data_IF_649736281995
#
_entry.id   IF_649736281995
#
_cell.length_a   1.000
_cell.length_b   1.000
_cell.length_c   1.000
_cell.angle_alpha   90.00
_cell.angle_beta   90.00
_cell.angle_gamma   90.00
#
_symmetry.space_group_name_H-M   'P 1'
#
loop_
_entity.id
_entity.type
_entity.pdbx_description
1 polymer ?
#
# COMPACT_ATOMS: atom_id res chain seq x y z
N UNK A 1 -7.51 -11.56 -0.61
CA UNK A 1 -8.45 -11.78 -1.49
C UNK A 1 -9.70 -12.07 -0.03
N UNK A 2 -10.83 -11.41 -0.40
CA UNK A 2 -11.99 -10.98 0.46
C UNK A 2 -12.94 -11.14 -0.34
N UNK A 3 -13.44 -11.36 -1.64
CA UNK A 3 -14.55 -11.43 -2.08
C UNK A 3 -14.21 -13.07 -3.15
N UNK A 4 -14.37 -13.64 -3.11
CA UNK A 4 -14.35 -15.39 -3.96
C UNK A 4 -15.56 -15.57 -4.75
N UNK A 5 -15.66 -14.48 -5.97
CA UNK A 5 -17.43 -14.46 -6.73
C UNK A 5 -17.54 -15.44 -7.85
N UNK A 6 -18.28 -15.75 -8.11
CA UNK A 6 -19.43 -16.64 -9.35
C UNK A 6 -19.09 -15.92 -10.31
N UNK A 7 -18.72 -16.46 -11.74
CA UNK A 7 -18.30 -15.84 -12.70
C UNK A 7 -19.37 -14.92 -13.19
N UNK A 8 -19.23 -13.23 -13.32
CA UNK A 8 -19.98 -12.47 -13.38
C UNK A 8 -20.31 -12.03 -12.40
N UNK A 9 -19.91 -12.13 -10.83
CA UNK A 9 -20.19 -11.50 -9.87
C UNK A 9 -19.31 -10.14 -9.47
N UNK A 10 -20.14 -9.55 -8.89
CA UNK A 10 -19.83 -8.31 -8.53
C UNK A 10 -19.53 -7.52 -6.86
N UNK A 11 -19.01 -7.39 -6.44
CA UNK A 11 -18.69 -6.92 -5.03
C UNK A 11 -19.07 -5.46 -4.98
N UNK A 12 -20.57 -5.98 -4.10
CA UNK A 12 -21.31 -4.75 -3.33
C UNK A 12 -20.73 -4.61 -1.75
N UNK A 13 -19.98 -3.85 -1.42
CA UNK A 13 -19.53 -4.11 0.18
C UNK A 13 -20.03 -2.96 0.98
N UNK A 14 -19.92 -3.36 2.11
CA UNK A 14 -20.82 -2.38 3.33
C UNK A 14 -19.30 -2.60 4.34
N UNK A 15 -19.63 -1.77 5.44
CA UNK A 15 -18.27 -1.66 6.35
C UNK A 15 -19.23 -0.91 8.11
N UNK A 16 -19.28 -1.86 9.15
CA UNK A 16 -19.64 -1.23 10.38
C UNK A 16 -18.67 -0.86 10.94
N UNK A 17 -18.88 0.54 11.68
CA UNK A 17 -17.46 0.74 12.87
C UNK A 17 -17.36 0.13 13.99
N UNK A 18 -16.80 -0.72 14.67
CA UNK A 18 -16.90 -1.44 16.04
C UNK A 18 -16.62 -0.42 16.37
N UNK A 19 -15.79 0.51 16.76
CA UNK A 19 -15.41 1.49 17.27
C UNK A 19 -16.55 2.40 18.07
N UNK A 20 -17.18 2.67 17.43
CA UNK A 20 -18.91 2.95 17.38
C UNK A 20 -19.99 2.57 18.49
N UNK A 21 -19.65 1.39 19.34
CA UNK A 21 -20.52 0.57 19.78
C UNK A 21 -19.90 0.53 21.18
N UNK A 22 -18.80 1.12 21.46
CA UNK A 22 -18.24 1.01 22.86
C UNK A 22 -18.30 2.44 23.47
N UNK A 23 -19.53 2.12 24.44
CA UNK A 23 -19.66 2.67 25.36
C UNK A 23 -18.44 3.91 25.96
N UNK A 24 -19.09 5.40 26.55
CA UNK A 24 -18.15 5.77 28.02
C UNK A 24 -17.87 5.05 28.72
N UNK A 25 -18.83 3.98 29.32
CA UNK A 25 -18.13 2.74 30.10
C UNK A 25 -17.38 1.72 30.44
N UNK A 26 -16.86 1.85 29.18
CA UNK A 26 -15.84 0.99 28.01
C UNK A 26 -16.43 -0.50 28.13
N UNK A 27 -17.70 -0.65 27.58
CA UNK A 27 -18.64 -1.56 27.41
C UNK A 27 -18.94 -1.66 25.96
N UNK A 28 -19.78 -3.09 25.18
CA UNK A 28 -20.12 -2.95 23.91
C UNK A 28 -21.47 -3.12 23.93
N UNK A 29 -22.09 -1.81 22.86
CA UNK A 29 -23.52 -1.86 22.90
C UNK A 29 -24.07 -2.94 21.97
N UNK A 30 -23.86 -4.31 22.17
CA UNK A 30 -24.82 -5.09 21.43
C UNK A 30 -26.05 -4.95 21.11
N UNK A 31 -26.68 -4.20 21.61
CA UNK A 31 -28.13 -4.23 20.78
C UNK A 31 -27.99 -3.09 19.43
N UNK A 32 -27.68 -2.26 19.59
CA UNK A 32 -27.36 -1.23 18.83
C UNK A 32 -26.02 -1.61 17.96
N UNK A 33 -25.31 -2.60 17.88
CA UNK A 33 -24.92 -3.36 16.88
C UNK A 33 -25.42 -4.72 16.01
N UNK A 34 -26.75 -4.90 16.96
CA UNK A 34 -27.53 -6.10 16.26
C UNK A 34 -27.97 -5.29 15.32
N UNK A 35 -29.00 -4.21 15.67
CA UNK A 35 -29.51 -3.63 15.22
C UNK A 35 -29.28 -2.90 13.37
N UNK A 36 -28.42 -2.20 13.53
CA UNK A 36 -27.09 -1.90 12.70
C UNK A 36 -26.80 -2.49 11.77
N UNK A 37 -26.69 -4.66 12.22
CA UNK A 37 -26.45 -5.21 11.26
C UNK A 37 -27.25 -5.46 10.07
N UNK A 38 -28.81 -5.85 10.56
CA UNK A 38 -29.82 -6.01 10.23
C UNK A 38 -30.30 -4.52 9.21
N UNK A 39 -29.74 -3.38 9.63
CA UNK A 39 -30.33 -2.09 8.63
C UNK A 39 -29.17 -1.99 7.00
N UNK A 40 -28.03 -2.37 7.96
CA UNK A 40 -27.30 -2.66 6.84
C UNK A 40 -27.44 -3.39 5.46
N UNK A 41 -27.80 -4.50 6.03
CA UNK A 41 -28.00 -5.97 4.98
C UNK A 41 -28.98 -5.43 4.63
N UNK A 42 -30.30 -4.41 5.20
CA UNK A 42 -31.46 -4.15 4.06
C UNK A 42 -31.07 -3.01 3.20
N UNK A 43 -30.27 -2.15 3.70
CA UNK A 43 -29.46 -1.01 2.83
C UNK A 43 -29.06 -1.29 1.72
N UNK A 44 -27.90 -2.61 1.97
CA UNK A 44 -27.41 -3.25 0.82
C UNK A 44 -28.22 -3.97 -0.36
N UNK A 45 -29.05 -4.67 0.28
CA UNK A 45 -29.66 -5.13 -0.94
C UNK A 45 -30.91 -4.01 -1.66
N UNK A 46 -31.13 -2.80 -0.78
CA UNK A 46 -31.89 -1.63 -1.61
C UNK A 46 -30.65 -1.36 -2.73
N UNK A 47 -29.26 -0.83 -3.02
CA UNK A 47 -28.33 -0.69 -3.59
C UNK A 47 -28.36 -1.83 -4.37
N UNK A 48 -28.19 -3.13 -4.38
CA UNK A 48 -28.18 -4.02 -4.81
C UNK A 48 -29.54 -4.41 -6.56
N UNK A 49 -30.63 -3.73 -5.70
CA UNK A 49 -31.46 -3.92 -6.59
C UNK A 49 -31.65 -2.56 -7.61
N UNK A 50 -31.40 -1.51 -7.05
CA UNK A 50 -31.10 -0.53 -7.72
C UNK A 50 -30.64 -0.07 -8.73
N UNK A 51 -29.04 -0.64 -8.28
CA UNK A 51 -27.60 -1.37 -9.43
C UNK A 51 -27.67 -2.34 -10.35
N UNK A 52 -28.61 -3.19 -10.32
CA UNK A 52 -29.04 -4.33 -11.04
C UNK A 52 -29.53 -3.96 -12.49
N UNK A 53 -30.33 -3.13 -12.50
CA UNK A 53 -30.40 -2.98 -14.26
C UNK A 53 -29.37 -1.67 -14.63
N UNK A 54 -28.54 -1.41 -13.92
CA UNK A 54 -27.24 -0.47 -14.22
C UNK A 54 -26.46 -1.02 -14.66
N UNK A 55 -25.86 -2.60 -14.82
CA UNK A 55 -24.70 -3.25 -14.64
C UNK A 55 -24.46 -3.05 -16.32
N UNK A 56 -23.38 -3.12 -16.72
CA UNK A 56 -23.27 -2.79 -18.49
C UNK A 56 -23.25 -4.18 -19.22
N UNK A 57 -22.67 -5.12 -18.65
CA UNK A 57 -22.64 -6.62 -18.96
C UNK A 57 -23.72 -7.59 -18.56
N UNK A 58 -24.38 -8.25 -19.50
CA UNK A 58 -25.68 -9.57 -18.94
C UNK A 58 -25.15 -9.92 -18.23
N UNK A 59 -24.00 -10.45 -18.64
CA UNK A 59 -23.33 -11.51 -17.21
C UNK A 59 -23.38 -11.26 -16.09
N UNK A 60 -23.14 -9.95 -15.57
CA UNK A 60 -23.16 -9.39 -14.47
C UNK A 60 -24.73 -9.27 -13.97
N UNK A 61 -25.64 -8.69 -14.60
CA UNK A 61 -26.97 -8.58 -14.23
C UNK A 61 -27.61 -9.96 -13.96
N UNK A 62 -27.17 -11.12 -14.79
CA UNK A 62 -27.45 -12.57 -14.42
C UNK A 62 -27.02 -13.05 -13.16
N UNK A 63 -25.62 -12.97 -13.26
CA UNK A 63 -24.92 -13.30 -11.91
C UNK A 63 -25.57 -12.58 -10.42
N UNK A 64 -25.45 -11.28 -10.94
CA UNK A 64 -26.34 -10.30 -9.41
C UNK A 64 -27.89 -10.95 -9.18
N UNK A 65 -29.02 -11.12 -10.20
CA UNK A 65 -30.06 -11.29 -9.88
C UNK A 65 -29.60 -12.92 -9.48
N UNK A 66 -29.43 -14.00 -9.94
CA UNK A 66 -29.53 -15.46 -9.63
C UNK A 66 -29.04 -15.47 -7.89
N UNK A 67 -27.74 -14.64 -7.35
CA UNK A 67 -27.36 -15.42 -6.27
C UNK A 67 -27.47 -14.09 -5.47
N UNK A 68 -27.40 -12.55 -5.77
CA UNK A 68 -27.78 -11.40 -5.20
C UNK A 68 -26.78 -11.38 -4.06
N UNK A 69 -25.39 -11.60 -3.66
CA UNK A 69 -24.51 -11.45 -3.05
C UNK A 69 -24.04 -10.41 -2.67
N UNK A 70 -23.99 -9.94 -1.12
CA UNK A 70 -23.41 -8.47 -0.68
C UNK A 70 -22.37 -8.90 0.39
N UNK A 71 -21.50 -8.05 0.47
CA UNK A 71 -20.36 -8.44 1.36
C UNK A 71 -20.64 -7.10 2.48
N UNK A 72 -21.21 -7.17 3.80
CA UNK A 72 -20.79 -6.34 4.86
C UNK A 72 -20.09 -7.01 5.64
N UNK A 73 -19.30 -6.35 5.98
CA UNK A 73 -18.14 -6.33 6.95
C UNK A 73 -17.79 -5.30 8.33
N UNK A 74 -16.34 -5.08 8.51
CA UNK A 74 -16.42 -4.08 9.68
C UNK A 74 -15.32 -3.37 9.66
N UNK A 75 -15.06 -2.19 10.01
CA UNK A 75 -13.59 -1.20 10.35
C UNK A 75 -13.78 -0.96 11.66
N UNK A 76 -12.05 -0.76 12.19
CA UNK A 76 -12.03 0.11 13.59
C UNK A 76 -12.01 -0.82 14.60
N UNK A 77 -11.65 -2.17 14.35
CA UNK A 77 -11.32 -3.42 15.13
C UNK A 77 -10.39 -2.96 16.06
N UNK A 78 -9.48 -2.62 15.56
CA UNK A 78 -8.29 -2.04 16.51
C UNK A 78 -8.48 -1.02 17.77
N UNK A 79 -9.09 0.01 16.79
CA UNK A 79 -9.90 1.56 17.90
C UNK A 79 -11.38 0.47 18.73
N UNK A 80 -11.70 -0.41 18.51
CA UNK A 80 -12.63 -0.79 19.36
C UNK A 80 -11.64 -1.46 20.08
N UNK A 81 -11.11 -2.24 20.35
CA UNK A 81 -9.78 -3.45 21.11
C UNK A 81 -9.08 -1.94 22.03
N UNK A 82 -8.25 -0.93 21.69
CA UNK A 82 -7.60 0.32 22.32
C UNK A 82 -8.96 1.00 23.39
N UNK A 83 -10.44 1.37 22.56
CA UNK A 83 -11.34 1.77 23.70
C UNK A 83 -11.57 0.90 24.89
N UNK A 84 -11.44 -0.39 24.58
CA UNK A 84 -12.10 -1.06 25.83
C UNK A 84 -10.63 -1.99 26.36
N UNK A 85 -9.61 -1.38 26.65
CA UNK A 85 -7.98 -1.43 27.34
C UNK A 85 -7.46 -3.16 26.35
N UNK A 86 -7.93 -3.74 25.50
CA UNK A 86 -8.03 -5.06 24.65
C UNK A 86 -6.32 -5.06 24.32
N UNK A 87 -5.44 -5.75 24.27
CA UNK A 87 -4.45 -6.06 23.25
C UNK A 87 -4.96 -6.97 22.26
N UNK A 88 -4.56 -6.31 21.27
CA UNK A 88 -4.77 -6.94 19.87
C UNK A 88 -4.46 -8.50 19.28
N UNK A 89 -4.74 -9.59 19.45
CA UNK A 89 -3.97 -10.44 19.38
C UNK A 89 -3.95 -11.69 20.65
N UNK A 90 -4.52 -10.76 21.82
CA UNK A 90 -4.62 -11.28 23.16
C UNK A 90 -5.76 -12.10 22.92
N UNK A 91 -6.07 -13.48 24.27
CA UNK A 91 -6.81 -14.63 24.24
C UNK A 91 -8.24 -13.78 24.49
N UNK A 92 -8.12 -12.59 24.86
CA UNK A 92 -9.50 -11.91 25.63
C UNK A 92 -9.64 -10.96 23.77
N UNK A 93 -9.15 -10.84 22.90
CA UNK A 93 -9.50 -10.47 21.87
C UNK A 93 -10.12 -10.70 21.15
N UNK A 94 -9.53 -12.51 21.07
CA UNK A 94 -10.49 -14.40 20.34
C UNK A 94 -12.19 -13.96 21.34
N UNK A 95 -11.64 -13.71 22.19
CA UNK A 95 -13.21 -13.82 22.88
C UNK A 95 -13.85 -12.64 22.31
N UNK A 96 -13.69 -11.84 22.28
CA UNK A 96 -14.21 -10.58 21.97
C UNK A 96 -14.97 -10.69 20.00
N UNK A 97 -13.60 -11.02 19.83
CA UNK A 97 -13.89 -11.15 17.93
C UNK A 97 -15.11 -12.77 18.19
N UNK A 98 -15.19 -13.68 19.13
CA UNK A 98 -16.22 -14.51 18.88
C UNK A 98 -17.87 -14.14 19.33
N UNK A 99 -17.60 -13.10 20.15
CA UNK A 99 -18.90 -12.74 20.42
C UNK A 99 -19.51 -11.51 19.39
N UNK A 100 -18.69 -11.05 18.89
CA UNK A 100 -18.90 -9.68 18.02
C UNK A 100 -19.21 -10.93 16.31
N UNK A 101 -18.54 -11.61 16.35
CA UNK A 101 -18.85 -12.37 14.81
C UNK A 101 -19.97 -13.24 14.99
N UNK A 102 -20.72 -13.58 16.37
CA UNK A 102 -21.68 -14.37 16.18
C UNK A 102 -22.97 -13.44 16.02
N UNK A 103 -22.83 -12.87 16.96
CA UNK A 103 -23.81 -11.34 17.03
C UNK A 103 -24.28 -11.11 15.35
N UNK A 104 -22.82 -10.53 14.23
CA UNK A 104 -23.09 -9.94 13.45
C UNK A 104 -23.57 -11.86 12.12
N UNK A 105 -23.32 -12.72 12.38
CA UNK A 105 -23.60 -13.51 11.51
C UNK A 105 -24.95 -13.63 11.26
N UNK A 106 -25.55 -14.33 12.75
CA UNK A 106 -26.68 -14.12 13.35
C UNK A 106 -27.60 -13.52 12.82
N UNK A 107 -27.24 -12.35 13.03
CA UNK A 107 -28.67 -10.78 12.63
C UNK A 107 -28.28 -10.84 10.98
N UNK A 108 -27.56 -11.13 10.44
CA UNK A 108 -27.51 -11.09 9.27
C UNK A 108 -28.57 -11.94 8.57
N UNK A 109 -27.68 -13.14 8.86
CA UNK A 109 -28.75 -14.34 8.40
C UNK A 109 -30.39 -14.04 8.61
N UNK A 110 -31.01 -13.61 9.90
CA UNK A 110 -32.11 -13.32 10.24
C UNK A 110 -32.60 -11.93 9.15
N UNK A 111 -31.90 -11.21 9.30
CA UNK A 111 -32.25 -10.25 8.20
C UNK A 111 -32.61 -10.76 6.42
N UNK A 112 -31.39 -11.77 6.26
CA UNK A 112 -31.41 -11.94 4.79
C UNK A 112 -32.53 -12.64 4.64
N UNK A 113 -32.93 -13.56 5.67
CA UNK A 113 -34.24 -14.82 5.59
C UNK A 113 -35.43 -14.08 6.27
N UNK A 114 -35.75 -12.72 6.92
CA UNK A 114 -37.02 -11.77 7.09
C UNK A 114 -37.07 -11.15 5.47
N UNK A 115 -36.00 -10.71 4.66
CA UNK A 115 -36.06 -10.10 3.62
C UNK A 115 -36.39 -10.93 2.51
N UNK A 116 -37.06 -12.32 2.45
CA UNK A 116 -37.54 -13.65 1.91
C UNK A 116 -39.27 -12.96 1.59
N UNK A 117 -39.85 -12.28 2.62
CA UNK A 117 -41.30 -11.72 2.68
C UNK A 117 -41.35 -10.77 1.98
N UNK A 118 -40.43 -10.30 1.19
CA UNK A 118 -41.08 -8.65 0.61
C UNK A 118 -40.17 -9.14 -0.80
N UNK A 119 -39.35 -10.16 -0.84
CA UNK A 119 -38.52 -10.21 -1.98
C UNK A 119 -37.82 -11.54 -2.51
N UNK A 120 -38.65 -12.68 -1.61
CA UNK A 120 -38.80 -13.97 -2.15
C UNK A 120 -36.83 -14.77 -1.63
N UNK A 121 -36.81 -15.66 -1.76
CA UNK A 121 -35.73 -16.04 -1.91
C UNK A 121 -34.58 -16.44 -2.96
N UNK A 122 -33.40 -15.82 -2.90
CA UNK A 122 -32.48 -15.89 -4.25
C UNK A 122 -33.04 -16.94 -5.22
N UNK A 123 -33.06 -17.08 -6.36
CA UNK A 123 -33.20 -17.53 -7.57
C UNK A 123 -32.74 -19.05 -7.56
N UNK A 124 -30.93 -19.12 -7.22
CA UNK A 124 -30.56 -20.18 -7.13
C UNK A 124 -30.45 -20.77 -5.63
N UNK A 125 -31.10 -20.28 -4.55
CA UNK A 125 -31.30 -20.55 -3.07
C UNK A 125 -31.47 -22.35 -3.00
N UNK A 126 -30.86 -23.16 -2.60
CA UNK A 126 -30.80 -24.45 -2.31
C UNK A 126 -30.90 -24.67 -0.68
N UNK A 127 -31.74 -25.29 -0.25
CA UNK A 127 -31.92 -25.58 1.66
C UNK A 127 -30.50 -26.61 1.61
N UNK A 128 -29.78 -27.07 1.13
CA UNK A 128 -28.39 -27.38 1.51
C UNK A 128 -27.79 -26.51 2.43
N UNK A 129 -28.01 -25.48 1.87
CA UNK A 129 -27.17 -24.03 3.13
C UNK A 129 -27.16 -24.56 4.19
N UNK A 130 -27.99 -25.52 4.63
CA UNK A 130 -27.74 -25.25 6.26
C UNK A 130 -27.28 -26.69 6.24
N UNK A 131 -27.15 -27.63 5.84
CA UNK A 131 -26.29 -28.64 6.06
C UNK A 131 -24.68 -28.18 5.49
N UNK A 132 -24.15 -27.48 4.90
CA UNK A 132 -22.54 -26.61 4.95
C UNK A 132 -22.39 -26.51 6.50
N UNK A 133 -21.07 -27.29 5.84
CA UNK A 133 -19.82 -26.94 7.31
C UNK A 133 -20.03 -25.70 8.04
N UNK A 134 -20.47 -24.61 7.34
CA UNK A 134 -19.84 -23.43 7.72
C UNK A 134 -21.02 -23.11 8.76
N UNK A 135 -22.37 -23.17 8.19
CA UNK A 135 -23.91 -23.37 8.61
C UNK A 135 -23.97 -24.24 10.08
N UNK A 136 -23.04 -25.10 9.95
CA UNK A 136 -23.28 -26.26 11.14
C UNK A 136 -22.54 -25.65 12.35
N UNK A 137 -21.55 -24.79 12.02
CA UNK A 137 -20.59 -24.56 12.74
C UNK A 137 -21.01 -23.66 13.36
N UNK A 138 -22.13 -22.79 13.28
CA UNK A 138 -23.19 -21.54 13.84
C UNK A 138 -23.81 -22.49 14.99
N UNK A 139 -23.89 -24.13 15.86
CA UNK A 139 -24.13 -24.56 16.53
C UNK A 139 -23.65 -24.61 17.87
N UNK A 140 -23.76 -23.88 18.00
CA UNK A 140 -22.85 -24.55 19.82
C UNK A 140 -24.00 -24.33 20.49
N UNK A 141 -23.35 -25.20 21.83
CA UNK A 141 -23.90 -24.89 22.99
C UNK A 141 -25.05 -23.48 23.80
N UNK A 142 -24.24 -22.54 23.60
CA UNK A 142 -24.89 -20.99 23.82
C UNK A 142 -25.70 -20.89 22.66
N UNK A 143 -25.60 -21.06 21.67
CA UNK A 143 -26.32 -20.53 20.39
C UNK A 143 -27.84 -21.15 20.01
N UNK A 144 -27.74 -22.41 20.26
CA UNK A 144 -28.51 -23.68 19.94
C UNK A 144 -29.76 -23.75 19.69
N UNK A 145 -30.68 -22.77 20.60
CA UNK A 145 -32.12 -22.33 20.83
C UNK A 145 -31.80 -22.17 18.78
N UNK A 146 -31.60 -20.24 19.34
CA UNK A 146 -31.31 -19.02 17.96
C UNK A 146 -30.95 -19.79 16.55
N UNK A 147 -30.00 -20.79 16.56
CA UNK A 147 -29.65 -21.71 15.72
C UNK A 147 -30.78 -22.41 15.14
N UNK A 148 -31.39 -23.12 16.00
CA UNK A 148 -32.54 -24.02 15.49
C UNK A 148 -33.37 -23.09 14.68
N UNK A 149 -33.92 -21.71 15.29
CA UNK A 149 -35.13 -21.58 15.11
C UNK A 149 -34.56 -20.59 13.52
N UNK A 150 -33.52 -19.83 13.56
CA UNK A 150 -32.74 -19.83 12.40
C UNK A 150 -32.60 -21.03 11.15
N UNK A 151 -32.56 -22.40 11.25
CA UNK A 151 -32.22 -23.24 10.31
C UNK A 151 -33.80 -23.67 9.63
N UNK A 152 -34.46 -22.95 11.06
CA UNK A 152 -36.50 -24.02 10.51
C UNK A 152 -36.88 -22.73 9.55
N UNK A 153 -36.17 -21.45 10.12
CA UNK A 153 -36.79 -20.81 9.01
C UNK A 153 -36.36 -20.21 8.09
N UNK A 154 -35.49 -20.91 7.69
CA UNK A 154 -34.32 -20.72 6.40
C UNK A 154 -34.48 -22.15 5.59
N UNK A 155 -35.11 -22.93 5.99
CA UNK A 155 -35.53 -24.47 5.40
C UNK A 155 -37.77 -23.78 5.27
N UNK A 156 -37.78 -22.90 5.90
CA UNK A 156 -39.15 -22.99 5.09
C UNK A 156 -39.31 -21.52 4.19
N UNK A 157 -38.67 -20.49 4.16
CA UNK A 157 -38.40 -19.31 3.34
C UNK A 157 -37.12 -19.25 2.59
N UNK A 158 -35.87 -19.79 3.21
CA UNK A 158 -34.59 -19.58 2.12
C UNK A 158 -34.20 -18.16 2.58
N UNK A 159 -32.77 -17.91 2.18
CA UNK A 159 -32.27 -16.52 2.00
C UNK A 159 -32.57 -15.53 1.14
N UNK A 160 -32.97 -14.53 1.60
CA UNK A 160 -32.59 -13.52 -0.12
C UNK A 160 -31.21 -13.10 -0.74
N UNK A 161 -29.86 -13.53 -0.03
CA UNK A 161 -28.92 -13.63 -0.42
C UNK A 161 -27.95 -14.79 -0.57
N UNK A 162 -26.89 -15.34 -1.32
CA UNK A 162 -26.23 -16.54 -1.75
C UNK A 162 -25.08 -16.28 -0.54
N UNK A 163 -24.73 -14.86 -0.34
CA UNK A 163 -23.48 -14.49 0.83
C UNK A 163 -23.99 -13.49 1.49
N UNK A 164 -23.09 -12.90 2.56
CA UNK A 164 -23.54 -11.78 3.29
C UNK A 164 -22.39 -10.98 3.54
N UNK A 165 -21.45 -11.85 4.27
CA UNK A 165 -20.35 -11.18 4.84
C UNK A 165 -18.80 -11.48 4.28
N UNK A 166 -18.40 -10.42 4.38
CA UNK A 166 -16.57 -10.28 4.04
C UNK A 166 -16.38 -9.08 5.03
N UNK A 167 -14.89 -8.89 5.00
CA UNK A 167 -14.07 -8.28 5.62
C UNK A 167 -13.13 -7.57 4.79
N UNK A 168 -13.31 -6.57 3.89
CA UNK A 168 -12.77 -5.16 3.06
C UNK A 168 -11.77 -4.86 3.89
N UNK A 169 -11.04 -4.13 3.00
CA UNK A 169 -9.57 -3.79 3.45
C UNK A 169 -10.41 -2.41 3.65
N UNK A 170 -11.42 -1.65 3.78
CA UNK A 170 -11.59 -0.41 3.84
C UNK A 170 -10.41 0.91 3.87
N UNK A 171 -9.34 0.94 3.24
CA UNK A 171 -8.62 2.02 3.08
C UNK A 171 -9.25 3.45 3.12
N UNK A 172 -10.03 3.77 1.93
CA UNK A 172 -10.43 5.10 1.59
C UNK A 172 -11.26 5.48 3.08
N UNK A 173 -12.49 5.25 3.30
CA UNK A 173 -13.24 4.86 3.83
C UNK A 173 -13.09 5.04 5.07
N UNK A 174 -12.12 4.16 5.90
CA UNK A 174 -11.33 3.74 7.66
C UNK A 174 -10.07 5.59 7.58
N UNK A 175 -9.85 5.68 6.44
CA UNK A 175 -8.84 6.89 6.33
C UNK A 175 -9.58 8.05 6.64
N UNK A 176 -10.74 8.56 5.82
CA UNK A 176 -11.77 9.45 5.82
C UNK A 176 -12.18 9.62 7.36
N UNK A 177 -12.07 8.14 7.79
CA UNK A 177 -13.18 8.39 9.28
C UNK A 177 -12.30 8.53 10.07
N UNK A 178 -10.57 8.73 10.15
CA UNK A 178 -10.00 8.09 11.16
C UNK A 178 -9.60 6.91 12.13
N UNK A 179 -9.83 5.91 11.55
CA UNK A 179 -9.81 4.45 12.06
C UNK A 179 -9.20 3.71 11.56
N UNK A 180 -9.09 2.39 12.07
CA UNK A 180 -8.38 1.74 11.88
C UNK A 180 -8.99 0.48 10.23
N UNK A 181 -8.33 -0.49 9.08
CA UNK A 181 -8.95 -0.45 8.13
C UNK A 181 -9.54 -1.79 8.82
N UNK A 182 -10.50 -2.23 8.13
CA UNK A 182 -11.49 -3.70 8.27
C UNK A 182 -10.80 -4.22 9.16
N UNK A 183 -10.36 -5.69 10.16
CA UNK A 183 -10.02 -6.07 11.17
C UNK A 183 -8.34 -6.01 11.52
N UNK A 184 -7.51 -5.18 10.74
CA UNK A 184 -6.49 -4.94 10.60
C UNK A 184 -6.00 -4.30 12.17
N UNK A 185 -4.92 -4.18 13.13
CA UNK A 185 -3.93 -3.58 13.93
C UNK A 185 -3.97 -1.91 13.10
N UNK A 186 -4.13 -1.09 13.91
CA UNK A 186 -3.55 0.09 13.08
C UNK A 186 -2.00 0.15 12.78
N UNK A 187 -1.88 0.90 12.14
CA UNK A 187 -0.76 0.90 10.92
C UNK A 187 0.90 1.23 12.00
N UNK A 188 0.44 2.40 12.52
CA UNK A 188 1.44 3.31 13.42
C UNK A 188 1.09 4.03 14.65
N UNK A 189 1.35 4.40 15.80
CA UNK A 189 1.37 5.47 16.43
C UNK A 189 0.95 6.90 16.00
N UNK A 190 1.88 7.03 15.29
CA UNK A 190 2.17 8.44 14.44
C UNK A 190 2.69 8.36 12.84
N UNK A 191 2.53 9.41 12.51
CA UNK A 191 3.45 9.06 10.91
C UNK A 191 3.68 10.55 10.71
N UNK A 192 4.26 11.19 9.47
CA UNK A 192 4.93 12.04 9.61
C UNK A 192 4.36 12.70 7.72
N UNK A 193 3.10 13.17 8.42
CA UNK A 193 3.07 14.47 7.17
C UNK A 193 3.79 15.93 6.55
N UNK A 194 4.00 15.67 5.43
CA UNK A 194 4.39 16.51 4.48
C UNK A 194 3.67 17.53 4.26
N UNK A 195 3.85 18.77 4.14
CA UNK A 195 2.54 19.91 3.91
C UNK A 195 3.22 21.03 2.92
N UNK A 196 2.54 20.76 1.86
CA UNK A 196 2.94 22.29 0.37
C UNK A 196 2.64 23.21 1.35
N UNK A 197 3.10 23.82 1.52
CA UNK A 197 2.67 25.24 2.14
C UNK A 197 3.12 26.76 0.90
N UNK A 198 1.97 27.03 0.36
CA UNK A 198 2.22 27.78 -0.89
C UNK A 198 2.61 29.28 -0.55
N UNK A 199 3.87 29.11 0.80
CA UNK A 199 4.48 30.31 1.15
C UNK A 199 5.99 30.03 1.74
N UNK A 200 6.73 28.95 1.97
CA UNK A 200 8.28 28.93 2.10
C UNK A 200 8.06 27.80 2.98
N UNK A 201 9.32 26.70 2.32
CA UNK A 201 9.85 25.34 3.22
C UNK A 201 9.24 24.05 3.45
N UNK A 202 9.00 23.06 2.36
CA UNK A 202 8.45 21.70 3.21
C UNK A 202 8.51 21.78 4.71
N UNK A 203 7.50 21.50 5.47
CA UNK A 203 7.17 21.15 6.92
C UNK A 203 7.15 19.86 7.20
N UNK A 204 7.40 19.29 7.80
CA UNK A 204 7.03 17.86 8.58
C UNK A 204 6.54 18.06 9.96
N UNK A 205 5.52 17.41 10.26
CA UNK A 205 4.77 17.27 10.68
C UNK A 205 4.95 16.04 11.43
N UNK A 206 4.63 15.73 12.74
CA UNK A 206 4.33 14.30 13.23
C UNK A 206 2.94 14.57 13.45
N UNK A 207 2.41 13.44 13.17
CA UNK A 207 0.39 13.54 13.12
C UNK A 207 0.27 12.35 14.24
N UNK A 208 -0.51 12.47 14.80
CA UNK A 208 -1.30 10.78 15.83
C UNK A 208 -2.09 9.97 14.61
N UNK A 209 -1.78 9.00 15.28
CA UNK A 209 -2.98 8.19 14.54
C UNK A 209 -4.23 8.82 15.80
N UNK A 210 -5.49 9.27 14.89
CA UNK A 210 -6.91 9.77 15.53
C UNK A 210 -6.74 9.12 17.30
N UNK A 211 -7.19 7.76 17.49
CA UNK A 211 -7.38 6.41 18.50
C UNK A 211 -6.47 7.14 19.29
N UNK A 212 -5.14 7.25 18.95
CA UNK A 212 -3.51 7.70 19.87
C UNK A 212 -4.09 8.89 20.57
N UNK A 213 -4.32 9.71 19.16
CA UNK A 213 -4.49 10.98 19.87
C UNK A 213 -5.50 11.67 20.90
N UNK A 214 -6.84 11.08 20.23
CA UNK A 214 -7.85 11.25 21.16
C UNK A 214 -7.68 10.58 22.43
N UNK A 215 -7.16 9.60 22.44
CA UNK A 215 -7.43 8.53 23.90
C UNK A 215 -6.18 9.22 24.37
N UNK A 216 -5.09 9.10 24.48
CA UNK A 216 -3.92 9.37 25.22
C UNK A 216 -3.20 10.64 25.07
N UNK A 217 -3.17 11.22 23.98
CA UNK A 217 -1.98 12.26 23.46
C UNK A 217 -2.69 13.59 24.30
N UNK A 218 -4.12 13.66 24.14
CA UNK A 218 -4.75 15.00 24.29
C UNK A 218 -5.36 14.67 25.61
N UNK A 219 -5.18 13.79 26.56
CA UNK A 219 -4.76 13.77 27.99
C UNK A 219 -3.53 13.19 28.75
N UNK A 220 -2.32 14.04 27.97
CA UNK A 220 -1.36 13.82 28.51
C UNK A 220 -0.50 12.93 28.79
N UNK A 221 -0.73 12.02 28.10
CA UNK A 221 0.27 10.22 27.86
C UNK A 221 1.20 10.51 27.01
N UNK A 222 2.25 10.22 27.26
CA UNK A 222 3.23 11.04 26.29
C UNK A 222 3.63 9.47 25.27
N UNK A 223 3.77 9.50 23.92
CA UNK A 223 3.82 8.10 22.88
C UNK A 223 5.01 6.71 24.09
N UNK A 224 5.85 7.77 24.25
CA UNK A 224 6.29 6.51 25.05
C UNK A 224 5.82 5.71 26.41
N UNK A 225 5.12 6.18 26.46
CA UNK A 225 4.45 5.52 27.84
C UNK A 225 2.48 4.96 27.51
N UNK A 226 2.50 4.93 26.22
CA UNK A 226 1.30 3.89 26.13
C UNK A 226 1.32 2.74 26.30
N UNK A 227 -0.21 2.28 26.82
CA UNK A 227 -0.13 1.05 27.65
C UNK A 227 -0.14 -0.38 26.68
N UNK A 228 0.86 -0.90 27.34
CA UNK A 228 1.11 -2.32 25.85
C UNK A 228 -0.17 -3.13 25.59
N UNK A 229 -1.33 -2.36 25.33
CA UNK A 229 -2.28 -3.23 24.38
C UNK A 229 -2.46 -2.24 23.55
N UNK A 230 -1.95 -1.52 23.17
CA UNK A 230 -1.68 -0.44 21.68
C UNK A 230 -0.53 -1.00 20.92
N UNK A 231 -0.99 -2.14 20.02
CA UNK A 231 0.01 -2.59 19.24
C UNK A 231 -0.11 -2.06 17.81
N UNK A 232 0.45 -2.13 16.66
CA UNK A 232 0.51 -1.80 15.52
C UNK A 232 0.95 -2.72 14.59
N UNK A 233 0.81 -2.70 13.45
CA UNK A 233 1.10 -3.74 12.30
C UNK A 233 2.69 -3.91 12.18
N UNK A 234 3.30 -3.49 12.79
CA UNK A 234 4.92 -3.56 12.84
C UNK A 234 5.27 -4.53 13.52
N UNK A 235 4.59 -4.45 15.53
CA UNK A 235 5.61 -5.08 16.19
C UNK A 235 4.60 -5.94 16.86
N UNK A 236 3.52 -6.52 16.08
CA UNK A 236 2.42 -7.65 16.66
C UNK A 236 3.22 -8.73 15.63
N UNK A 237 3.05 -9.73 16.15
CA UNK A 237 3.76 -11.37 15.78
C UNK A 237 2.46 -11.93 14.61
N UNK A 238 3.15 -12.64 14.02
CA UNK A 238 2.20 -12.81 12.48
C UNK A 238 1.69 -13.82 12.93
N UNK A 239 1.73 -14.61 14.21
CA UNK A 239 1.08 -15.92 14.66
C UNK A 239 -0.37 -15.39 15.38
N UNK A 240 -0.19 -14.11 16.23
CA UNK A 240 -1.15 -13.47 16.74
C UNK A 240 -2.22 -12.59 15.90
N UNK A 241 -1.78 -12.34 14.74
CA UNK A 241 -2.14 -11.73 13.24
C UNK A 241 -3.17 -12.46 12.77
N UNK A 242 -2.35 -13.97 12.66
CA UNK A 242 -3.78 -15.26 11.69
C UNK A 242 -4.23 -15.55 12.63
N UNK A 243 -4.37 -15.70 13.96
CA UNK A 243 -5.18 -16.23 15.00
C UNK A 243 -6.20 -15.06 14.90
N UNK A 244 -6.22 -13.90 15.14
CA UNK A 244 -7.26 -13.05 15.02
C UNK A 244 -7.76 -12.98 13.35
N UNK A 245 -7.55 -12.99 12.35
CA UNK A 245 -8.43 -13.65 11.15
C UNK A 245 -8.88 -14.81 11.11
N UNK A 246 -8.01 -15.57 11.97
CA UNK A 246 -9.03 -17.43 11.70
C UNK A 246 -10.18 -17.33 12.93
N UNK A 247 -10.06 -16.30 13.93
CA UNK A 247 -11.28 -16.26 14.79
C UNK A 247 -12.70 -15.50 13.91
N UNK A 248 -12.19 -14.78 13.45
CA UNK A 248 -13.09 -14.02 12.17
C UNK A 248 -13.54 -14.70 11.14
N UNK A 249 -12.80 -15.31 10.61
CA UNK A 249 -13.31 -16.33 8.97
C UNK A 249 -14.41 -17.50 9.69
N UNK A 250 -14.45 -17.25 11.08
CA UNK A 250 -15.68 -18.47 11.13
C UNK A 250 -16.71 -18.05 11.08
N UNK A 251 -16.93 -16.92 11.39
CA UNK A 251 -18.21 -15.62 10.93
C UNK A 251 -18.61 -15.42 9.98
N UNK A 252 -17.64 -15.31 8.67
CA UNK A 252 -16.94 -14.29 7.42
C UNK A 252 -17.88 -15.70 6.27
N UNK A 253 -18.98 -15.85 5.42
CA UNK A 253 -19.16 -16.82 4.55
C UNK A 253 -18.27 -16.53 3.51
N UNK A 254 -17.87 -15.42 3.21
CA UNK A 254 -16.97 -14.78 2.13
C UNK A 254 -15.21 -15.14 2.46
N UNK A 255 -14.69 -13.84 2.38
CA UNK A 255 -13.43 -13.85 2.87
C UNK A 255 -12.71 -12.99 3.34
N UNK A 256 -11.59 -12.71 3.96
CA UNK A 256 -10.93 -11.65 4.49
C UNK A 256 -9.81 -10.92 3.91
N UNK A 257 -9.99 -9.83 3.81
CA UNK A 257 -8.74 -9.02 3.63
C UNK A 257 -8.07 -8.71 4.77
N UNK A 258 -6.53 -9.58 5.07
CA UNK A 258 -5.46 -9.25 5.88
C UNK A 258 -4.33 -9.15 5.23
N UNK A 259 -3.47 -7.81 5.45
CA UNK A 259 -2.20 -8.35 5.17
C UNK A 259 -1.10 -8.41 6.26
N UNK A 260 0.07 -9.15 6.48
CA UNK A 260 0.68 -9.40 7.13
C UNK A 260 2.36 -8.90 6.83
N UNK A 261 2.44 -7.41 7.33
CA UNK A 261 3.50 -7.08 7.34
C UNK A 261 4.64 -7.64 8.09
N UNK A 262 5.97 -7.89 6.71
CA UNK A 262 7.55 -8.27 7.57
C UNK A 262 8.47 -6.85 7.35
N UNK A 263 9.44 -7.18 8.44
CA UNK A 263 10.42 -6.25 8.51
C UNK A 263 11.16 -7.01 6.83
N UNK A 264 12.21 -5.94 6.35
CA UNK A 264 13.19 -6.19 5.40
C UNK A 264 13.99 -7.32 5.52
N UNK A 265 14.42 -7.64 6.96
CA UNK A 265 15.22 -9.07 7.26
C UNK A 265 14.15 -10.21 7.01
N UNK A 266 12.86 -10.13 6.65
CA UNK A 266 12.45 -11.17 6.51
C UNK A 266 13.04 -12.07 5.33
N UNK A 267 13.08 -13.58 5.50
CA UNK A 267 13.27 -14.52 4.49
C UNK A 267 12.28 -15.37 4.07
N UNK A 268 12.71 -15.75 3.00
CA UNK A 268 11.34 -17.01 2.15
C UNK A 268 10.80 -18.02 3.37
N UNK A 269 12.23 -18.61 4.05
CA UNK A 269 11.25 -19.24 5.08
C UNK A 269 10.21 -18.46 6.12
N UNK A 270 9.99 -17.49 6.12
CA UNK A 270 9.14 -16.65 7.30
C UNK A 270 8.01 -16.45 6.21
N UNK A 271 8.00 -16.47 5.18
CA UNK A 271 6.67 -16.34 4.25
C UNK A 271 6.15 -17.46 4.18
N UNK A 272 6.82 -18.85 4.42
CA UNK A 272 6.78 -20.26 4.12
C UNK A 272 6.04 -20.51 4.90
N UNK A 273 6.16 -20.26 6.38
CA UNK A 273 5.36 -20.28 8.02
C UNK A 273 4.11 -19.52 7.83
N UNK A 274 4.17 -18.50 7.17
CA UNK A 274 3.11 -18.01 7.39
C UNK A 274 1.82 -18.56 6.35
N UNK A 275 2.31 -18.82 5.46
CA UNK A 275 1.46 -19.58 4.10
C UNK A 275 0.41 -20.83 5.17
N UNK A 276 1.56 -21.34 5.83
CA UNK A 276 1.71 -22.97 6.15
C UNK A 276 0.63 -22.58 7.57
N UNK A 277 0.49 -21.97 8.14
CA UNK A 277 0.03 -21.62 9.53
C UNK A 277 -1.56 -21.07 8.95
N UNK A 278 -1.33 -20.37 8.09
CA UNK A 278 -2.65 -19.43 7.43
C UNK A 278 -3.56 -21.03 6.79
N UNK A 279 -2.76 -22.08 6.07
CA UNK A 279 -3.75 -23.25 6.21
C UNK A 279 -3.87 -24.04 7.26
N UNK A 280 -3.27 -24.04 8.01
CA UNK A 280 -3.51 -25.03 9.31
C UNK A 280 -4.58 -24.06 10.14
N UNK A 281 -4.57 -22.82 10.57
CA UNK A 281 -5.72 -22.39 10.57
C UNK A 281 -7.26 -21.85 9.67
N UNK A 282 -7.41 -23.01 8.60
CA UNK A 282 -8.26 -22.84 7.42
C UNK A 282 -8.79 -21.31 6.96
N UNK A 283 -7.57 -20.98 6.66
CA UNK A 283 -8.22 -19.52 6.33
C UNK A 283 -8.35 -19.42 4.95
N UNK A 284 -9.30 -19.02 4.32
CA UNK A 284 -9.45 -18.88 2.79
C UNK A 284 -8.96 -17.85 1.79
N UNK A 285 -8.10 -16.86 2.75
CA UNK A 285 -6.82 -15.95 2.27
C UNK A 285 -5.64 -15.38 3.56
N UNK A 286 -4.57 -14.79 2.69
CA UNK A 286 -4.04 -13.82 3.40
C UNK A 286 -2.88 -13.35 2.26
N UNK A 287 -2.28 -12.02 2.68
CA UNK A 287 -1.75 -11.22 1.75
C UNK A 287 -0.23 -10.88 2.82
N UNK A 288 1.06 -11.03 2.10
CA UNK A 288 1.86 -10.91 2.69
C UNK A 288 3.08 -9.53 1.82
N UNK A 289 2.93 -9.09 2.76
CA UNK A 289 3.68 -7.52 2.50
C UNK A 289 5.39 -7.52 2.87
N UNK A 290 6.06 -7.16 2.68
CA UNK A 290 7.80 -7.18 2.97
C UNK A 290 7.96 -5.99 2.51
N UNK A 291 8.70 -5.10 3.85
CA UNK A 291 9.44 -3.76 3.15
C UNK A 291 10.67 -4.14 2.45
N UNK A 292 10.73 -2.89 1.99
CA UNK A 292 11.95 -2.79 0.78
C UNK A 292 11.44 -4.02 -0.69
N UNK A 293 10.47 -4.21 -0.78
CA UNK A 293 10.24 -4.90 -1.91
C UNK A 293 10.08 -4.16 -2.83
N UNK A 294 9.97 -4.45 -4.24
CA UNK A 294 9.82 -3.45 -5.47
C UNK A 294 8.32 -2.83 -5.95
N UNK A 295 7.44 -2.77 -5.09
CA UNK A 295 6.03 -2.46 -4.76
C UNK A 295 6.68 -1.39 -3.72
N UNK A 296 6.14 -0.41 -4.08
CA UNK A 296 6.44 0.64 -2.95
C UNK A 296 5.38 0.86 -1.66
N UNK A 297 5.29 0.87 -0.63
CA UNK A 297 4.81 1.07 0.50
C UNK A 297 3.83 2.14 0.25
N UNK A 298 2.42 1.79 0.42
CA UNK A 298 1.51 2.44 -0.16
C UNK A 298 1.42 3.80 1.86
N UNK A 299 1.46 3.41 2.85
CA UNK A 299 2.25 3.35 3.93
C UNK A 299 2.70 3.84 4.20
N UNK A 300 4.15 4.84 4.77
CA UNK A 300 4.99 4.52 5.63
C UNK A 300 5.27 5.75 6.41
N UNK A 301 6.06 5.49 7.71
CA UNK A 301 6.33 6.29 8.59
C UNK A 301 7.85 7.21 7.94
N UNK A 302 8.47 6.29 7.25
CA UNK A 302 9.20 7.59 6.65
C UNK A 302 8.62 8.47 5.68
N UNK A 303 9.00 10.04 5.48
CA UNK A 303 8.33 10.72 4.75
C UNK A 303 9.10 9.97 2.81
N UNK A 304 8.15 9.69 2.13
CA UNK A 304 8.54 9.42 0.78
C UNK A 304 8.67 10.60 0.36
N UNK A 305 9.76 11.05 0.92
CA UNK A 305 10.28 12.37 0.42
C UNK A 305 11.12 11.86 -0.69
N UNK A 306 10.85 12.17 -2.12
CA UNK A 306 12.26 12.49 -3.04
C UNK A 306 13.44 12.40 -2.26
N UNK A 307 14.07 11.47 -2.27
CA UNK A 307 15.54 11.42 -2.02
C UNK A 307 15.76 12.89 -2.34
N UNK A 308 16.29 13.37 -1.65
CA UNK A 308 16.47 15.21 -1.39
C UNK A 308 17.73 14.77 -2.23
N UNK A 309 17.64 15.62 -3.37
CA UNK A 309 18.46 15.89 -4.94
C UNK A 309 19.67 16.33 -3.81
N UNK A 310 20.92 15.12 -3.69
CA UNK A 310 22.04 15.16 -2.87
C UNK A 310 22.43 16.49 -3.51
N UNK A 311 22.75 17.51 -2.72
CA UNK A 311 23.35 19.06 -2.55
C UNK A 311 24.62 18.18 -3.33
N UNK A 312 24.81 18.63 -4.69
CA UNK A 312 25.93 18.54 -5.69
C UNK A 312 27.14 19.03 -5.04
N UNK A 313 28.45 18.11 -5.16
CA UNK A 313 29.59 18.03 -3.94
C UNK A 313 30.31 19.23 -4.41
N UNK A 314 30.83 20.23 -4.65
CA UNK A 314 31.39 21.55 -5.53
C UNK A 314 32.59 20.64 -6.31
N UNK A 315 33.23 19.60 -5.74
CA UNK A 315 34.27 19.02 -6.33
C UNK A 315 34.00 17.06 -6.23
N UNK A 316 33.85 16.48 -7.30
CA UNK A 316 33.27 14.99 -7.65
C UNK A 316 34.84 14.29 -8.26
N UNK A 317 35.05 12.78 -8.03
CA UNK A 317 35.42 12.33 -8.72
C UNK A 317 35.05 11.81 -10.43
N UNK A 318 36.03 11.96 -11.40
CA UNK A 318 35.34 11.76 -12.76
C UNK A 318 36.41 10.62 -13.22
N UNK A 319 35.65 10.08 -14.63
CA UNK A 319 36.36 9.02 -15.40
C UNK A 319 36.41 9.64 -16.90
N UNK A 320 37.08 10.01 -17.61
CA UNK A 320 37.32 10.69 -18.83
C UNK A 320 37.48 9.40 -19.77
N UNK A 321 35.85 9.00 -20.92
CA UNK A 321 35.92 8.69 -21.49
C UNK A 321 35.72 8.65 -22.97
N UNK A 322 36.78 8.44 -23.96
CA UNK A 322 37.10 8.59 -25.25
C UNK A 322 36.64 7.14 -26.25
N UNK A 323 35.66 7.54 -27.04
CA UNK A 323 34.88 6.29 -28.08
C UNK A 323 34.53 6.43 -28.94
N UNK A 324 34.46 6.27 -30.55
CA UNK A 324 33.84 6.36 -31.61
C UNK A 324 32.26 5.82 -31.58
N UNK A 325 31.84 7.03 -32.47
CA UNK A 325 30.29 7.17 -32.61
C UNK A 325 30.20 7.48 -33.87
N UNK A 326 29.99 6.04 -34.92
CA UNK A 326 30.24 6.67 -36.31
C UNK A 326 31.49 6.52 -36.90
N UNK A 327 31.72 7.51 -37.17
CA UNK A 327 33.20 8.16 -38.12
C UNK A 327 33.70 9.06 -37.35
N UNK A 328 32.62 9.49 -36.37
CA UNK A 328 33.47 10.95 -35.31
C UNK A 328 34.41 10.29 -33.70
N UNK A 329 34.99 11.24 -33.17
CA UNK A 329 35.54 10.69 -32.14
C UNK A 329 35.12 11.33 -30.83
N UNK A 330 34.76 10.73 -29.69
CA UNK A 330 33.82 11.59 -28.75
C UNK A 330 34.53 11.28 -27.52
N UNK A 331 34.00 12.30 -26.67
CA UNK A 331 34.90 12.02 -25.05
C UNK A 331 33.47 12.74 -24.28
N UNK A 332 33.68 11.56 -22.95
CA UNK A 332 33.15 11.97 -22.32
C UNK A 332 33.32 12.53 -20.90
N UNK A 333 32.82 13.05 -20.16
CA UNK A 333 33.35 13.08 -18.68
C UNK A 333 32.37 12.92 -18.06
N UNK A 334 32.30 11.71 -16.76
CA UNK A 334 31.12 10.85 -16.11
C UNK A 334 31.58 10.96 -14.67
N UNK A 335 31.14 12.17 -13.89
CA UNK A 335 31.15 12.20 -12.74
C UNK A 335 30.84 11.55 -11.78
N UNK A 336 31.17 11.17 -10.70
CA UNK A 336 31.44 10.09 -9.78
C UNK A 336 31.02 10.44 -8.03
N UNK A 337 29.96 9.75 -7.60
CA UNK A 337 30.06 10.09 -6.28
C UNK A 337 29.50 8.59 -5.60
N UNK A 338 30.30 7.83 -4.92
CA UNK A 338 30.33 6.86 -3.97
C UNK A 338 30.17 5.70 -5.21
N UNK A 339 31.18 6.04 -5.93
CA UNK A 339 31.29 5.02 -7.30
C UNK A 339 30.45 4.62 -8.49
N UNK A 340 29.21 5.68 -8.08
CA UNK A 340 28.50 5.73 -8.96
C UNK A 340 28.28 6.96 -10.22
N UNK A 341 27.64 6.55 -11.17
CA UNK A 341 27.54 7.87 -12.36
C UNK A 341 26.34 9.20 -11.93
N UNK A 342 27.11 10.19 -11.42
CA UNK A 342 26.17 11.42 -10.75
C UNK A 342 25.89 12.08 -11.72
N UNK A 343 26.96 12.33 -12.90
CA UNK A 343 27.02 13.65 -13.73
C UNK A 343 27.49 13.37 -14.89
N UNK A 344 27.05 13.68 -16.36
CA UNK A 344 27.59 13.90 -17.57
C UNK A 344 27.87 14.18 -18.47
N UNK A 345 28.69 14.79 -19.35
CA UNK A 345 29.00 15.83 -20.51
C UNK A 345 29.91 14.60 -21.35
N UNK A 346 29.17 15.15 -22.49
CA UNK A 346 29.43 14.08 -23.69
C UNK A 346 29.61 15.11 -24.70
N UNK A 347 30.16 14.70 -25.91
CA UNK A 347 30.20 15.80 -27.48
C UNK A 347 31.38 15.31 -28.24
N UNK A 348 31.74 15.45 -29.39
CA UNK A 348 32.61 15.67 -30.04
C UNK A 348 34.14 16.00 -29.54
N UNK A 349 35.19 15.03 -29.50
CA UNK A 349 36.41 15.31 -29.08
C UNK A 349 36.95 16.59 -30.07
N UNK A 350 37.40 17.30 -30.10
CA UNK A 350 38.12 17.98 -30.95
C UNK A 350 39.36 18.73 -30.06
N UNK A 351 39.73 17.86 -30.74
CA UNK A 351 41.75 18.41 -29.81
C UNK A 351 41.57 20.01 -29.59
N UNK A 352 41.64 20.99 -30.32
CA UNK A 352 41.92 22.17 -29.87
C UNK A 352 40.64 22.81 -29.28
N UNK A 353 39.76 21.82 -28.94
CA UNK A 353 39.01 22.02 -27.50
C UNK A 353 38.75 21.62 -26.37
N UNK A 354 39.60 20.24 -26.55
CA UNK A 354 40.11 19.29 -25.47
C UNK A 354 41.60 19.20 -25.33
N UNK A 355 42.57 19.56 -24.94
CA UNK A 355 43.96 19.81 -24.91
C UNK A 355 44.34 18.51 -23.71
N UNK A 356 43.40 17.54 -23.65
CA UNK A 356 43.71 16.83 -22.65
C UNK A 356 44.52 15.31 -22.95
N UNK A 357 45.92 15.12 -23.04
CA UNK A 357 46.76 14.12 -23.11
C UNK A 357 45.74 12.60 -22.90
N UNK A 358 46.22 11.75 -23.95
CA UNK A 358 45.03 10.93 -24.34
C UNK A 358 45.02 9.75 -23.29
N UNK A 359 46.53 9.74 -22.59
CA UNK A 359 47.59 8.85 -21.28
C UNK A 359 46.16 9.12 -20.32
N UNK A 360 45.76 10.26 -20.16
CA UNK A 360 44.08 10.70 -18.98
C UNK A 360 43.22 10.29 -18.70
N UNK A 361 42.97 9.34 -17.90
CA UNK A 361 41.52 8.85 -17.79
C UNK A 361 40.29 9.12 -17.01
N UNK A 362 41.11 9.24 -15.73
CA UNK A 362 40.48 10.21 -14.46
C UNK A 362 41.15 11.12 -14.44
N UNK A 363 39.93 12.08 -13.24
CA UNK A 363 40.33 13.46 -12.93
C UNK A 363 39.16 13.80 -11.62
N UNK A 364 39.04 14.77 -11.79
CA UNK A 364 37.67 15.53 -11.36
C UNK A 364 36.87 16.49 -11.80
N UNK A 365 35.74 16.77 -11.72
CA UNK A 365 34.65 17.67 -12.31
C UNK A 365 34.38 18.85 -10.89
N UNK A 366 35.08 19.78 -11.02
CA UNK A 366 35.00 21.30 -10.10
C UNK A 366 33.85 22.00 -10.72
N UNK A 367 32.90 22.40 -9.93
CA UNK A 367 32.14 23.14 -10.01
C UNK A 367 32.83 25.07 -9.84
N UNK A 368 32.32 25.79 -9.95
CA UNK A 368 33.33 27.00 -10.42
C UNK A 368 31.99 27.82 -10.52
N UNK A 369 31.71 28.71 -9.40
CA UNK A 369 30.56 30.21 -9.59
C UNK A 369 31.48 31.61 -10.58
N UNK A 370 31.86 31.78 -11.39
CA UNK A 370 32.09 33.11 -11.82
C UNK A 370 31.14 34.55 -12.07
N UNK A 371 31.65 35.62 -12.33
CA UNK A 371 30.40 36.47 -12.50
C UNK A 371 29.41 36.09 -14.08
N UNK A 372 29.99 35.53 -14.62
CA UNK A 372 29.05 34.97 -15.99
C UNK A 372 27.86 33.11 -15.44
N UNK A 373 28.32 33.41 -14.18
CA UNK A 373 27.59 32.25 -13.40
C UNK A 373 27.80 30.70 -13.16
N UNK A 374 27.32 29.79 -12.99
CA UNK A 374 27.80 28.12 -12.91
C UNK A 374 28.60 27.58 -13.74
N UNK A 375 29.62 27.51 -13.71
CA UNK A 375 30.78 26.53 -14.93
C UNK A 375 31.29 25.27 -14.04
N UNK A 376 31.59 24.31 -14.98
CA UNK A 376 32.44 23.00 -14.35
C UNK A 376 33.34 22.79 -15.41
N UNK A 377 34.26 22.71 -14.25
CA UNK A 377 35.82 22.49 -15.02
C UNK A 377 36.06 21.18 -14.49
N UNK A 378 37.28 20.63 -15.94
CA UNK A 378 37.50 19.27 -15.07
C UNK A 378 39.47 19.43 -15.29
N UNK A 379 39.77 18.66 -13.77
CA UNK A 379 40.69 18.94 -13.47
C UNK A 379 41.35 17.36 -13.45
N UNK A 380 43.02 16.93 -13.86
CA UNK A 380 43.85 16.31 -13.66
C UNK A 380 44.80 16.65 -13.61
N UNK A 381 45.43 15.29 -13.17
CA UNK A 381 47.24 15.60 -12.79
C UNK A 381 47.75 14.50 -14.12
N UNK A 382 48.76 15.34 -14.52
CA UNK A 382 50.09 14.61 -15.69
C UNK A 382 50.94 13.84 -15.13
N UNK A 383 51.49 13.18 -16.08
CA UNK A 383 52.37 12.33 -16.08
C UNK A 383 53.63 12.88 -15.11
N UNK A 384 53.77 14.41 -15.33
CA UNK A 384 54.71 14.63 -13.96
C UNK A 384 54.54 15.52 -12.81
N UNK A 385 53.33 14.92 -12.67
CA UNK A 385 52.66 15.17 -11.41
C UNK A 385 51.94 16.65 -11.19
N UNK A 386 51.93 17.25 -12.57
CA UNK A 386 51.17 19.02 -11.94
C UNK A 386 49.95 18.82 -12.35
N UNK A 387 49.14 19.68 -11.54
CA UNK A 387 47.78 19.52 -11.53
C UNK A 387 47.30 20.45 -12.99
N UNK A 388 46.94 19.61 -13.89
CA UNK A 388 46.06 21.17 -14.94
C UNK A 388 44.28 21.07 -14.75
N UNK A 389 43.80 21.77 -15.08
CA UNK A 389 42.37 22.53 -15.63
C UNK A 389 42.26 22.81 -16.61
N UNK A 390 40.92 22.22 -17.49
CA UNK A 390 40.40 22.37 -18.78
C UNK A 390 39.09 23.17 -18.12
N UNK A 391 38.95 24.83 -18.20
CA UNK A 391 37.96 25.53 -18.14
C UNK A 391 36.79 25.44 -18.84
N UNK A 392 35.47 25.55 -18.12
CA UNK A 392 34.21 25.53 -18.62
C UNK A 392 33.33 24.58 -19.84
N UNK A 393 33.92 22.85 -19.17
CA UNK A 393 32.80 22.07 -19.53
C UNK A 393 31.35 22.79 -20.29
N UNK A 394 30.62 23.41 -19.58
CA UNK A 394 29.44 24.11 -20.01
C UNK A 394 29.53 24.83 -21.51
N UNK A 395 30.69 25.44 -21.75
CA UNK A 395 30.75 26.54 -22.73
C UNK A 395 31.52 26.05 -23.89
N UNK A 396 32.37 24.67 -24.10
CA UNK A 396 32.57 24.26 -24.87
C UNK A 396 31.67 22.95 -25.67
N UNK A 397 31.15 22.23 -24.87
CA UNK A 397 30.25 21.34 -25.54
C UNK A 397 28.75 22.10 -26.45
N UNK A 398 28.71 21.38 -27.26
CA UNK A 398 27.24 21.92 -28.00
C UNK A 398 26.09 21.98 -27.21
N UNK A 399 25.14 22.94 -27.14
CA UNK A 399 24.17 23.82 -26.36
C UNK A 399 23.41 23.03 -25.95
N UNK A 400 22.78 21.89 -27.22
CA UNK A 400 22.19 20.94 -27.75
C UNK A 400 22.04 19.87 -26.60
N UNK A 401 23.54 19.46 -26.72
CA UNK A 401 23.67 18.30 -26.15
C UNK A 401 24.02 18.44 -24.22
N UNK A 402 24.27 19.73 -24.12
CA UNK A 402 24.40 19.79 -22.69
C UNK A 402 23.10 20.18 -22.25
N UNK A 403 21.90 20.21 -22.82
CA UNK A 403 20.88 20.57 -22.33
C UNK A 403 20.17 19.48 -21.72
N UNK A 404 20.20 18.25 -22.96
CA UNK A 404 20.43 16.49 -22.56
C UNK A 404 20.82 15.76 -21.45
N UNK A 405 22.39 16.07 -21.87
CA UNK A 405 23.22 15.91 -20.85
C UNK A 405 22.63 16.75 -19.10
N UNK A 406 22.14 17.60 -18.86
CA UNK A 406 21.59 18.18 -17.72
C UNK A 406 20.34 17.41 -17.27
N UNK A 407 19.44 16.83 -18.49
CA UNK A 407 18.69 15.94 -17.96
C UNK A 407 18.48 14.48 -17.63
N UNK A 408 19.66 14.10 -18.21
CA UNK A 408 20.58 13.01 -17.50
C UNK A 408 21.04 13.11 -16.11
N UNK A 409 21.78 13.71 -16.38
CA UNK A 409 22.70 13.75 -14.96
C UNK A 409 21.56 14.74 -13.77
N UNK A 410 20.01 14.85 -13.98
CA UNK A 410 18.89 15.53 -12.85
C UNK A 410 18.80 13.81 -12.49
N UNK A 411 18.34 12.71 -14.06
CA UNK A 411 17.88 11.64 -13.45
C UNK A 411 19.00 10.70 -12.67
N UNK A 412 20.14 10.81 -12.98
CA UNK A 412 21.25 10.46 -12.33
C UNK A 412 21.39 10.63 -10.69
N UNK A 413 20.70 11.59 -10.62
CA UNK A 413 20.99 12.50 -9.17
C UNK A 413 19.84 11.89 -8.32
N UNK A 414 18.62 11.97 -9.40
CA UNK A 414 17.64 11.19 -8.75
C UNK A 414 17.75 9.71 -7.86
N UNK A 415 18.66 9.69 -8.46
CA UNK A 415 18.82 7.70 -8.05
C UNK A 415 18.08 6.81 -8.82
N UNK A 416 17.78 7.25 -10.20
CA UNK A 416 17.44 6.53 -10.92
C UNK A 416 18.42 5.71 -11.40
N UNK A 417 18.52 4.53 -11.81
CA UNK A 417 19.17 3.24 -12.05
C UNK A 417 19.76 3.78 -13.15
N UNK A 418 20.87 3.28 -13.58
CA UNK A 418 21.76 3.86 -15.05
C UNK A 418 21.06 2.95 -16.01
N UNK A 419 20.70 1.51 -15.87
CA UNK A 419 20.04 1.30 -16.90
C UNK A 419 18.40 1.59 -17.58
N UNK A 420 17.69 2.09 -16.50
CA UNK A 420 16.70 2.80 -16.53
C UNK A 420 16.92 3.88 -17.65
N UNK A 421 17.95 4.89 -16.88
CA UNK A 421 17.91 5.98 -18.19
C UNK A 421 18.83 5.75 -19.44
N UNK A 422 19.36 4.30 -19.42
CA UNK A 422 19.67 3.99 -20.77
C UNK A 422 18.34 3.91 -21.49
N UNK A 423 17.58 3.10 -21.03
CA UNK A 423 16.30 2.73 -21.62
C UNK A 423 15.09 3.92 -22.38
N UNK A 424 15.38 5.07 -20.96
CA UNK A 424 15.04 6.05 -21.72
C UNK A 424 15.33 7.04 -22.68
N UNK A 425 16.89 7.00 -22.72
CA UNK A 425 17.26 7.43 -23.91
C UNK A 425 16.99 6.82 -25.28
N UNK A 426 17.20 5.81 -25.16
CA UNK A 426 16.65 4.42 -26.48
C UNK A 426 15.60 5.10 -27.08
N UNK A 427 14.61 5.45 -26.34
CA UNK A 427 13.42 5.61 -26.50
C UNK A 427 13.20 7.05 -26.94
N UNK A 428 13.94 7.68 -26.83
CA UNK A 428 14.05 9.18 -27.22
C UNK A 428 14.15 9.21 -29.06
N UNK A 429 12.94 9.41 -29.38
CA UNK A 429 13.20 10.36 -31.27
C UNK A 429 13.72 11.40 -31.46
N UNK A 430 14.41 11.71 -32.33
CA UNK A 430 14.87 13.37 -32.85
C UNK A 430 14.75 13.90 -34.02
N UNK A 431 14.22 14.57 -34.25
CA UNK A 431 14.17 14.92 -36.00
C UNK A 431 15.34 15.32 -36.24
N UNK A 432 16.65 15.53 -35.83
CA UNK A 432 18.15 16.35 -35.92
C UNK A 432 18.78 14.64 -36.14
N UNK A 433 19.59 14.96 -36.86
CA UNK A 433 20.60 13.77 -37.36
C UNK A 433 21.68 14.11 -36.29
N UNK A 434 21.83 15.07 -35.93
CA UNK A 434 23.03 15.38 -35.07
C UNK A 434 22.82 14.78 -33.33
N UNK A 435 21.43 15.23 -33.08
CA UNK A 435 20.63 14.48 -31.96
C UNK A 435 20.81 12.86 -31.87
N UNK A 436 20.32 12.12 -32.60
CA UNK A 436 20.35 10.81 -32.93
C UNK A 436 21.81 10.38 -33.25
N UNK A 437 22.92 11.22 -33.40
CA UNK A 437 24.20 10.83 -33.63
C UNK A 437 24.88 11.09 -31.61
N UNK A 438 24.24 11.77 -31.37
CA UNK A 438 24.67 12.25 -29.88
C UNK A 438 24.26 11.43 -29.26
N UNK A 439 22.92 10.68 -29.21
CA UNK A 439 22.08 9.57 -28.60
C UNK A 439 22.23 8.25 -28.35
N UNK A 440 23.56 7.89 -29.94
CA UNK A 440 24.12 6.69 -30.10
C UNK A 440 25.35 6.64 -29.23
N UNK A 441 25.62 8.03 -28.87
CA UNK A 441 27.43 8.07 -27.90
C UNK A 441 27.35 8.07 -26.74
#
# INVERSE_FOLDING_TARGET
>A
MEEPLPSGGSCLLGSINLAEFVTECETFDFVGFKDTVKKAVVALNEVLDEGLPLHPLIEQRESVKNWRQIGLGVMGLADMFIKLGIKYGSEESIKWINMIGTEMIFSALESSNELTISKGAYPMFNTKVVDTPFFQALNTKENNLRYQELRSNVLLRGLCNSQLLTCAPTGSIATMLGISTGCEPIFATSYTRKTESLVDKEKLYKVYTPIIQNNFISKGVPENQLPEYVVTSENIPYTERIQVQAALQRYIDASISSTINLPESATIDDVERIYRLAWEYHLKGVTVYRAGCKRGAILSKKPTGSKELMKRPESIDAKLIRFKNGTENWIAFVGLVDDRPYEVFTGINNIEDFPIPSTITEGKIIKVKDEFGKRYDFQYVDKYGYTNRLGGLSRIFNQEYWNYAKLISALLRGGIELDKVVKIIDGMHFESDTLNTWKNG
#
